data_IF_830937955326
#
_entry.id   IF_830937955326
#
_cell.length_a   1.000
_cell.length_b   1.000
_cell.length_c   1.000
_cell.angle_alpha   90.00
_cell.angle_beta   90.00
_cell.angle_gamma   90.00
#
_symmetry.space_group_name_H-M   'P 1'
#
loop_
_entity.id
_entity.type
_entity.pdbx_description
1 polymer ?
#
# COMPACT_ATOMS: atom_id res chain seq x y z
N UNK A 1 -11.97 -21.80 17.60
CA UNK A 1 -11.71 -20.66 16.47
C UNK A 1 -10.98 -21.30 15.81
N UNK A 2 -9.36 -20.98 16.45
CA UNK A 2 -7.81 -21.45 15.23
C UNK A 2 -8.23 -22.86 15.07
N UNK A 3 -8.27 -23.78 15.62
CA UNK A 3 -8.59 -25.18 15.32
C UNK A 3 -8.75 -25.60 14.17
N UNK A 4 -9.84 -25.11 13.20
CA UNK A 4 -10.35 -25.74 12.21
C UNK A 4 -10.05 -24.98 10.95
N UNK A 5 -8.82 -24.19 11.30
CA UNK A 5 -8.43 -23.73 9.95
C UNK A 5 -6.48 -24.32 9.94
N UNK A 6 -5.86 -24.28 8.33
CA UNK A 6 -4.91 -24.46 7.90
C UNK A 6 -4.02 -23.83 8.82
N UNK A 7 -2.58 -24.48 9.71
CA UNK A 7 -1.76 -24.07 10.49
C UNK A 7 -0.87 -23.10 9.84
N UNK A 8 -1.09 -23.02 8.98
CA UNK A 8 -0.13 -21.33 8.20
C UNK A 8 -1.44 -20.53 7.70
N UNK A 9 -2.66 -20.25 7.88
CA UNK A 9 -3.64 -19.34 7.95
C UNK A 9 -3.20 -18.48 9.25
N UNK A 10 -2.77 -18.28 10.39
CA UNK A 10 -2.29 -17.02 11.29
C UNK A 10 -1.20 -16.36 10.70
N UNK A 11 -0.44 -17.11 10.36
CA UNK A 11 0.69 -16.04 9.55
C UNK A 11 0.23 -15.26 8.64
N UNK A 12 0.20 -15.90 7.39
CA UNK A 12 -0.57 -15.20 6.71
C UNK A 12 -1.59 -14.12 6.86
N UNK A 13 -2.71 -14.41 8.04
CA UNK A 13 -3.67 -13.33 8.20
C UNK A 13 -3.09 -12.20 8.78
N UNK A 14 -1.85 -12.44 10.04
CA UNK A 14 -1.28 -11.43 10.59
C UNK A 14 -0.11 -10.43 9.59
N UNK A 15 0.76 -11.18 8.35
CA UNK A 15 1.50 -10.68 7.63
C UNK A 15 0.75 -9.64 6.70
N UNK A 16 -0.85 -9.89 6.54
CA UNK A 16 -1.49 -9.58 5.31
C UNK A 16 -2.25 -8.16 6.31
N UNK A 17 -2.72 -8.40 7.54
CA UNK A 17 -3.28 -7.38 8.26
C UNK A 17 -2.14 -6.01 8.56
N UNK A 18 -0.99 -6.13 8.77
CA UNK A 18 0.06 -5.66 9.15
C UNK A 18 0.69 -5.09 7.68
N UNK A 19 0.70 -5.21 6.62
CA UNK A 19 0.74 -5.37 5.05
C UNK A 19 -0.79 -3.99 5.43
N UNK A 20 -1.81 -4.07 5.70
CA UNK A 20 -2.73 -3.18 5.59
C UNK A 20 -3.07 -2.17 6.09
N UNK A 21 -2.82 -2.84 7.08
CA UNK A 21 -2.56 -1.45 8.72
C UNK A 21 -1.47 -0.47 8.07
N UNK A 22 -0.35 -0.99 7.84
CA UNK A 22 0.74 0.36 7.04
C UNK A 22 0.14 1.16 5.44
N UNK A 23 0.14 0.14 4.64
CA UNK A 23 -0.28 0.78 3.48
C UNK A 23 -1.74 1.80 3.53
N UNK A 24 -3.06 1.52 4.88
CA UNK A 24 -3.80 2.49 4.67
C UNK A 24 -3.41 3.93 5.59
N UNK A 25 -2.11 3.53 6.38
CA UNK A 25 -2.13 4.40 7.46
C UNK A 25 -1.22 5.40 6.49
N UNK A 26 -0.61 4.79 5.87
CA UNK A 26 0.41 5.66 4.79
C UNK A 26 -0.14 6.28 4.31
N UNK A 27 -1.49 5.72 2.90
CA UNK A 27 -2.21 6.48 2.14
C UNK A 27 -3.19 7.65 2.68
N UNK A 28 -3.74 7.37 3.78
CA UNK A 28 -4.44 8.22 4.64
C UNK A 28 -3.71 9.56 5.07
N UNK A 29 -2.09 9.59 5.24
CA UNK A 29 -1.41 10.75 5.64
C UNK A 29 -0.75 11.48 4.50
N UNK A 30 -0.66 10.82 3.52
CA UNK A 30 0.41 10.90 2.30
C UNK A 30 0.17 11.99 1.99
N UNK A 31 -1.58 12.40 1.31
CA UNK A 31 -1.51 13.61 0.68
C UNK A 31 -1.50 15.25 1.75
N UNK A 32 -1.92 14.97 3.00
CA UNK A 32 -1.38 15.71 4.05
C UNK A 32 0.15 16.08 4.32
N UNK A 33 0.96 14.92 3.88
CA UNK A 33 2.44 14.95 4.06
C UNK A 33 2.81 15.90 2.85
N UNK A 34 2.40 15.51 1.49
CA UNK A 34 2.76 16.26 0.30
C UNK A 34 2.67 17.67 0.52
N UNK A 35 0.96 17.88 0.67
CA UNK A 35 1.02 19.43 1.11
C UNK A 35 1.46 20.19 1.92
N UNK A 36 2.28 19.76 2.88
CA UNK A 36 2.81 20.24 4.31
C UNK A 36 3.97 20.92 3.23
N UNK A 37 4.14 22.60 4.30
CA UNK A 37 4.90 23.53 3.32
C UNK A 37 6.04 23.33 4.35
N UNK A 38 5.90 22.69 5.65
CA UNK A 38 7.17 23.10 6.64
C UNK A 38 8.19 21.86 6.50
N UNK A 39 7.27 20.86 6.66
CA UNK A 39 8.07 19.58 6.82
C UNK A 39 7.85 18.40 5.75
N UNK A 40 6.92 18.92 4.93
CA UNK A 40 6.61 18.08 3.39
C UNK A 40 7.08 18.68 2.08
N UNK A 41 6.48 18.44 0.91
CA UNK A 41 7.00 19.04 -0.16
C UNK A 41 6.35 19.88 -0.41
N UNK A 42 5.68 20.76 0.17
CA UNK A 42 5.04 21.95 -0.09
C UNK A 42 4.27 21.87 -1.54
N UNK A 43 3.34 20.87 -1.99
CA UNK A 43 3.48 20.84 -3.32
C UNK A 43 1.48 21.17 -3.37
N UNK A 44 1.87 21.82 -4.07
CA UNK A 44 0.02 22.28 -4.42
C UNK A 44 -0.81 21.11 -4.83
N UNK A 45 -2.09 21.39 -4.72
CA UNK A 45 -3.20 20.10 -4.51
C UNK A 45 -2.81 19.67 -5.90
N UNK A 46 -3.00 20.43 -7.31
CA UNK A 46 -3.05 19.52 -8.11
C UNK A 46 -1.96 18.49 -8.33
N UNK A 47 -0.89 18.61 -7.95
CA UNK A 47 0.28 17.91 -8.27
C UNK A 47 0.34 16.51 -7.10
N UNK A 48 -0.08 17.00 -5.72
CA UNK A 48 -0.38 16.24 -4.64
C UNK A 48 -1.18 15.18 -4.95
N UNK A 49 -2.51 15.42 -5.81
CA UNK A 49 -3.34 14.79 -6.51
C UNK A 49 -3.19 13.69 -7.52
N UNK A 50 -1.95 14.46 -8.62
CA UNK A 50 -1.27 13.30 -9.51
C UNK A 50 -0.70 12.66 -9.17
N UNK A 51 0.08 12.71 -7.94
CA UNK A 51 1.31 11.52 -8.19
C UNK A 51 0.73 10.96 -6.86
N UNK A 52 -0.57 11.20 -5.91
CA UNK A 52 -1.34 10.32 -5.52
C UNK A 52 -1.83 9.69 -6.22
N UNK A 53 -2.17 9.97 -6.95
CA UNK A 53 -3.40 9.21 -7.92
C UNK A 53 -2.71 7.98 -9.02
N UNK A 54 -1.10 8.46 -9.28
CA UNK A 54 -0.08 7.78 -10.07
C UNK A 54 0.28 6.74 -9.04
N UNK A 55 0.63 6.91 -7.93
CA UNK A 55 0.83 6.12 -7.37
C UNK A 55 0.04 5.03 -6.57
N UNK A 56 -1.08 5.08 -6.40
CA UNK A 56 -1.91 4.44 -6.37
C UNK A 56 -2.42 3.39 -7.88
N UNK A 57 -2.19 3.92 -8.91
CA UNK A 57 -2.33 3.43 -10.18
C UNK A 57 -0.88 2.34 -9.99
N UNK A 58 0.08 2.79 -10.06
CA UNK A 58 1.45 1.08 -10.24
C UNK A 58 1.34 0.46 -8.76
N UNK A 59 0.51 1.00 -7.59
CA UNK A 59 0.51 -0.13 -6.50
C UNK A 59 -0.49 -1.38 -7.57
N UNK A 60 -1.65 -0.84 -7.91
CA UNK A 60 -2.21 -2.01 -8.32
C UNK A 60 -1.82 -2.46 -9.78
N UNK A 61 -1.22 -2.08 -10.61
CA UNK A 61 -0.29 -2.54 -11.72
C UNK A 61 0.86 -3.27 -11.36
N UNK A 62 1.69 -3.26 -10.53
CA UNK A 62 2.61 -4.05 -9.82
C UNK A 62 2.56 -4.97 -9.36
N UNK A 63 1.53 -5.76 -8.92
CA UNK A 63 0.86 -6.86 -8.33
C UNK A 63 1.00 -7.89 -9.82
N UNK A 64 0.43 -7.82 -11.07
CA UNK A 64 0.39 -8.26 -12.65
C UNK A 64 1.95 -8.72 -12.67
N UNK A 65 2.84 -7.87 -12.59
CA UNK A 65 3.92 -8.12 -13.12
C UNK A 65 4.69 -9.39 -11.85
N UNK A 66 4.52 -8.79 -10.30
CA UNK A 66 4.82 -9.54 -9.74
C UNK A 66 4.45 -10.99 -9.43
N UNK A 67 2.95 -11.62 -10.15
CA UNK A 67 2.25 -12.04 -10.19
C UNK A 67 3.28 -13.72 -11.36
N UNK A 68 3.55 -12.78 -12.25
CA UNK A 68 4.37 -13.22 -13.84
C UNK A 68 5.90 -13.46 -13.42
N UNK A 69 6.39 -12.87 -12.54
CA UNK A 69 7.52 -13.47 -11.73
C UNK A 69 7.44 -14.30 -10.97
N UNK A 70 6.34 -14.69 -10.00
CA UNK A 70 6.52 -15.60 -9.19
C UNK A 70 5.64 -17.17 -9.69
N UNK A 71 5.31 -17.27 -10.46
CA UNK A 71 4.79 -18.18 -11.41
C UNK A 71 6.27 -18.64 -12.12
N UNK A 72 6.82 -18.37 -12.56
CA UNK A 72 7.85 -18.50 -13.45
C UNK A 72 8.99 -18.60 -13.01
N UNK A 73 9.95 -18.59 -11.34
CA UNK A 73 10.92 -18.03 -10.76
C UNK A 73 10.49 -18.17 -9.54
#
# INVERSE_FOLDING_TARGET
MWKSHPKALPYLFLSEMWERFGYYLMIGIFTLYLKDVEAGFAMTEKEASDLYGTFIALVFLTPFIGGLVADRY
#
